data_IF_056025938883
#
_entry.id   IF_056025938883
#
_cell.length_a   1.000
_cell.length_b   1.000
_cell.length_c   1.000
_cell.angle_alpha   90.00
_cell.angle_beta   90.00
_cell.angle_gamma   90.00
#
_symmetry.space_group_name_H-M   'P 1'
#
loop_
_entity.id
_entity.type
_entity.pdbx_description
1 polymer ?
#
# COMPACT_ATOMS: atom_id res chain seq x y z
N UNK A 1 9.71 -22.52 -57.00
CA UNK A 1 8.49 -23.30 -55.60
C UNK A 1 8.39 -22.99 -54.11
N UNK A 2 9.28 -22.21 -54.73
CA UNK A 2 10.50 -22.41 -53.03
C UNK A 2 9.55 -21.14 -51.76
N UNK A 3 8.56 -20.79 -52.48
CA UNK A 3 8.50 -19.30 -51.69
C UNK A 3 7.25 -18.91 -50.90
N UNK A 4 6.22 -20.22 -51.43
CA UNK A 4 5.06 -19.61 -50.78
C UNK A 4 5.46 -20.54 -48.83
N UNK A 5 6.09 -21.74 -49.01
CA UNK A 5 5.90 -22.09 -47.67
C UNK A 5 6.66 -21.47 -46.48
N UNK A 6 8.09 -20.38 -47.05
CA UNK A 6 8.28 -19.63 -45.81
C UNK A 6 7.65 -18.31 -45.61
N UNK A 7 6.71 -17.90 -46.23
CA UNK A 7 5.38 -16.80 -45.87
C UNK A 7 4.42 -17.50 -44.64
N UNK A 8 3.98 -18.89 -45.16
CA UNK A 8 3.28 -19.40 -44.07
C UNK A 8 3.22 -20.09 -42.87
N UNK A 9 5.19 -20.06 -42.41
CA UNK A 9 5.66 -20.62 -41.36
C UNK A 9 5.89 -19.05 -40.37
N UNK A 10 6.25 -17.32 -41.18
CA UNK A 10 6.10 -16.60 -40.72
C UNK A 10 4.72 -15.50 -40.10
N UNK A 11 3.94 -15.83 -40.55
CA UNK A 11 2.40 -15.53 -40.86
C UNK A 11 1.80 -16.63 -39.85
N UNK A 12 1.93 -17.50 -39.39
CA UNK A 12 2.26 -18.68 -38.29
C UNK A 12 2.39 -18.15 -36.65
N UNK A 13 4.45 -17.82 -37.59
CA UNK A 13 4.66 -17.61 -36.25
C UNK A 13 4.21 -16.16 -35.50
N UNK A 14 4.31 -15.40 -36.71
CA UNK A 14 3.35 -14.22 -35.70
C UNK A 14 1.76 -14.43 -35.43
N UNK A 15 1.33 -14.82 -35.87
CA UNK A 15 0.19 -15.24 -34.99
C UNK A 15 0.17 -16.09 -33.63
N UNK A 16 0.99 -16.86 -33.67
CA UNK A 16 1.56 -17.30 -31.92
C UNK A 16 1.91 -16.23 -31.01
N UNK A 17 2.56 -15.19 -31.52
CA UNK A 17 3.63 -14.28 -30.95
C UNK A 17 2.16 -13.68 -30.51
N UNK A 18 1.36 -13.45 -31.03
CA UNK A 18 0.04 -12.39 -30.59
C UNK A 18 -0.66 -12.76 -29.97
N UNK A 19 -1.08 -14.47 -30.00
CA UNK A 19 -1.68 -14.97 -29.04
C UNK A 19 -1.48 -15.15 -27.20
N UNK A 20 0.17 -14.86 -27.46
CA UNK A 20 0.54 -14.69 -25.81
C UNK A 20 0.55 -13.31 -25.23
N UNK A 21 0.41 -12.72 -25.83
CA UNK A 21 -0.22 -11.28 -25.16
C UNK A 21 -1.35 -11.20 -24.62
N UNK A 22 -2.54 -12.45 -24.76
CA UNK A 22 -4.08 -12.20 -24.19
C UNK A 22 -4.26 -13.55 -22.86
N UNK A 23 -3.59 -13.57 -22.40
CA UNK A 23 -3.47 -14.37 -21.15
C UNK A 23 -3.54 -12.88 -19.95
N UNK A 24 -4.17 -12.00 -20.35
CA UNK A 24 -4.88 -11.42 -19.09
C UNK A 24 -5.32 -11.45 -18.12
N UNK A 25 -4.41 -12.01 -16.75
CA UNK A 25 -4.67 -12.60 -15.71
C UNK A 25 -6.08 -12.37 -15.40
N UNK A 26 -7.12 -13.47 -15.15
CA UNK A 26 -7.93 -13.37 -15.32
C UNK A 26 -8.92 -13.36 -13.50
N UNK A 27 -7.95 -13.34 -12.90
CA UNK A 27 -7.97 -13.55 -11.47
C UNK A 27 -7.86 -12.03 -11.24
N UNK A 28 -7.25 -10.70 -11.89
CA UNK A 28 -6.71 -10.03 -11.47
C UNK A 28 -8.18 -8.66 -10.68
N UNK A 29 -8.31 -8.78 -9.39
CA UNK A 29 -9.95 -8.00 -8.53
C UNK A 29 -10.31 -6.67 -9.96
N UNK A 30 -11.08 -6.92 -10.06
CA UNK A 30 -11.07 -4.79 -11.14
C UNK A 30 -11.04 -4.06 -9.78
N UNK A 31 -10.81 -2.44 -10.36
CA UNK A 31 -10.99 -1.54 -9.97
C UNK A 31 -12.36 -1.45 -9.29
N UNK A 32 -12.26 -0.88 -8.02
CA UNK A 32 -13.70 -0.57 -7.03
C UNK A 32 -14.01 -2.21 -6.31
N UNK A 33 -13.52 -2.96 -6.23
CA UNK A 33 -13.40 -3.77 -5.66
C UNK A 33 -13.08 -4.19 -4.13
N UNK A 34 -13.87 -4.30 -2.89
CA UNK A 34 -14.20 -4.15 -1.68
C UNK A 34 -13.12 -4.73 -1.13
N UNK A 35 -12.00 -4.29 -0.43
CA UNK A 35 -10.83 -4.79 0.15
C UNK A 35 -10.79 -5.25 1.53
N UNK A 36 -11.62 -4.04 2.08
CA UNK A 36 -11.67 -4.18 3.87
C UNK A 36 -12.96 -3.65 3.83
N UNK A 37 -13.93 -4.00 4.96
CA UNK A 37 -14.94 -3.33 5.66
C UNK A 37 -14.51 -3.30 7.14
N UNK A 38 -14.82 -2.16 8.14
CA UNK A 38 -15.49 -2.19 9.32
C UNK A 38 -16.60 -0.85 9.87
N UNK A 39 -17.15 -1.96 10.67
CA UNK A 39 -18.55 -1.14 11.26
C UNK A 39 -19.65 -1.31 10.44
N UNK A 40 -20.51 0.09 9.68
CA UNK A 40 -21.58 0.12 8.94
C UNK A 40 -20.70 0.60 7.57
N UNK A 41 -20.51 -0.67 6.39
CA UNK A 41 -20.89 -0.23 5.00
C UNK A 41 -21.55 -0.87 4.76
N UNK A 42 -21.91 -0.03 3.35
CA UNK A 42 -23.04 -0.17 2.51
C UNK A 42 -22.65 -0.31 0.77
N UNK A 43 -22.94 -0.42 0.15
CA UNK A 43 -22.90 -0.64 -1.51
C UNK A 43 -24.44 -0.83 -1.87
N UNK A 44 -24.99 0.37 -3.06
CA UNK A 44 -25.85 0.29 -3.45
C UNK A 44 -26.78 -0.06 -2.26
N UNK A 45 -27.17 0.81 -0.50
CA UNK A 45 -27.66 0.30 -0.01
C UNK A 45 -27.42 -1.22 0.92
N UNK A 46 -27.02 -1.96 0.53
CA UNK A 46 -26.88 -2.80 0.97
C UNK A 46 -25.74 -3.43 1.48
N UNK A 47 -26.02 -3.96 2.94
CA UNK A 47 -25.00 -3.86 3.93
C UNK A 47 -23.89 -4.85 3.61
N UNK A 48 -22.23 -4.36 3.72
CA UNK A 48 -21.42 -5.43 3.40
C UNK A 48 -20.43 -5.98 4.93
N UNK A 49 -20.22 -6.62 4.71
CA UNK A 49 -19.63 -8.00 5.99
C UNK A 49 -18.23 -8.56 5.03
N UNK A 50 -17.14 -8.81 6.58
CA UNK A 50 -16.33 -9.34 6.00
C UNK A 50 -15.77 -10.66 4.71
N UNK A 51 -17.38 -11.04 4.44
CA UNK A 51 -17.52 -11.69 3.59
C UNK A 51 -17.83 -11.55 2.17
N UNK A 52 -17.81 -10.16 1.66
CA UNK A 52 -18.71 -9.32 0.88
C UNK A 52 -16.75 -9.16 0.57
N UNK A 53 -15.37 -9.27 1.07
CA UNK A 53 -14.46 -8.56 0.39
C UNK A 53 -13.77 -9.60 -0.43
N UNK A 54 -13.46 -8.82 -1.66
CA UNK A 54 -12.88 -9.68 -2.87
C UNK A 54 -14.14 -10.07 -3.44
N UNK A 55 -15.42 -9.76 -2.89
CA UNK A 55 -16.31 -10.44 -4.26
C UNK A 55 -17.51 -9.56 -4.62
N UNK A 56 -17.40 -8.22 -3.88
CA UNK A 56 -18.08 -7.10 -3.97
C UNK A 56 -17.14 -6.22 -4.87
N UNK A 57 -17.68 -5.16 -6.03
CA UNK A 57 -17.11 -4.16 -6.74
C UNK A 57 -17.90 -3.17 -6.89
N UNK A 58 -17.59 -2.20 -7.55
CA UNK A 58 -18.31 -1.36 -7.67
C UNK A 58 -18.14 -0.85 -9.29
N UNK A 59 -19.52 -1.05 -10.11
CA UNK A 59 -19.95 -0.90 -11.38
C UNK A 59 -20.02 0.60 -11.87
N UNK A 60 -19.69 1.25 -12.85
CA UNK A 60 -20.23 2.38 -13.06
C UNK A 60 -21.34 2.76 -12.62
N UNK A 61 -21.53 4.48 -11.84
CA UNK A 61 -22.30 5.06 -10.79
C UNK A 61 -23.12 4.03 -9.81
N UNK A 62 -22.13 2.92 -9.70
CA UNK A 62 -22.16 2.68 -7.93
C UNK A 62 -21.87 3.32 -6.89
N UNK A 63 -22.27 2.91 -5.83
CA UNK A 63 -21.92 3.68 -4.60
C UNK A 63 -21.77 3.09 -3.79
N UNK A 64 -20.73 3.57 -2.80
CA UNK A 64 -19.86 2.71 -1.60
C UNK A 64 -20.57 3.76 -0.36
N UNK A 65 -20.76 3.48 0.67
CA UNK A 65 -21.01 4.41 1.51
C UNK A 65 -20.96 3.95 3.26
N UNK A 66 -20.01 5.00 3.75
CA UNK A 66 -19.91 4.23 5.35
C UNK A 66 -20.81 4.94 6.37
N UNK A 67 -21.32 4.24 7.16
CA UNK A 67 -21.81 5.11 8.96
C UNK A 67 -20.56 5.08 9.69
N UNK A 68 -20.95 5.06 10.93
CA UNK A 68 -19.91 4.84 11.95
C UNK A 68 -18.99 3.30 11.68
N UNK A 69 -18.70 3.88 10.51
CA UNK A 69 -17.66 2.60 10.08
C UNK A 69 -15.88 3.35 8.88
N UNK A 70 -15.65 2.39 8.32
CA UNK A 70 -14.44 2.96 7.55
C UNK A 70 -14.15 1.17 6.34
N UNK A 71 -14.18 1.99 4.88
CA UNK A 71 -13.83 0.67 4.33
C UNK A 71 -12.83 1.17 3.29
N UNK A 72 -11.85 0.00 3.15
CA UNK A 72 -11.11 0.05 1.96
C UNK A 72 -11.37 -0.35 0.64
N UNK A 73 -10.58 0.12 -0.29
CA UNK A 73 -11.31 -0.43 -2.00
C UNK A 73 -10.06 -0.24 -2.77
N UNK A 74 -10.14 -1.09 -3.52
CA UNK A 74 -8.97 -1.41 -4.68
C UNK A 74 -9.35 -0.69 -6.24
N UNK A 75 -8.26 0.22 -6.35
CA UNK A 75 -8.57 0.79 -7.73
C UNK A 75 -7.61 0.52 -8.23
N UNK A 76 -6.19 1.13 -9.22
CA UNK A 76 -5.35 0.24 -10.27
C UNK A 76 -4.63 -0.42 -9.10
N UNK A 77 -3.36 -1.62 -9.42
CA UNK A 77 -2.95 -2.37 -8.91
C UNK A 77 -1.67 -1.43 -8.07
N UNK A 78 -1.64 -1.08 -6.94
CA UNK A 78 -1.02 -0.78 -5.52
C UNK A 78 -1.59 0.81 -5.59
N UNK A 79 -2.94 0.84 -5.85
CA UNK A 79 -3.29 1.77 -5.25
C UNK A 79 -4.50 1.34 -4.07
N UNK A 80 -4.97 2.15 -2.86
CA UNK A 80 -6.03 1.73 -2.17
C UNK A 80 -6.60 3.19 -1.91
N UNK A 81 -8.39 3.41 -2.09
CA UNK A 81 -8.90 4.14 -1.60
C UNK A 81 -9.32 3.59 -0.53
N UNK A 82 -9.46 5.15 1.06
CA UNK A 82 -9.74 4.64 2.11
C UNK A 82 -10.89 5.55 2.38
N UNK A 83 -12.30 4.79 2.73
CA UNK A 83 -13.11 5.70 3.20
C UNK A 83 -13.39 6.16 4.73
N UNK A 84 -13.47 7.39 5.14
CA UNK A 84 -13.80 7.36 6.75
C UNK A 84 -14.84 7.16 7.02
N UNK A 85 -15.16 7.63 8.51
CA UNK A 85 -16.71 7.75 8.87
C UNK A 85 -17.93 8.44 8.38
N UNK A 86 -19.19 8.50 7.58
CA UNK A 86 -20.22 9.57 6.89
C UNK A 86 -19.45 9.60 5.81
N UNK A 87 -18.84 8.53 4.85
CA UNK A 87 -18.20 9.10 3.93
C UNK A 87 -19.24 8.22 2.64
N UNK A 88 -18.86 9.02 1.47
CA UNK A 88 -19.67 8.29 0.40
C UNK A 88 -18.78 8.44 -0.92
N UNK A 89 -18.65 7.43 -1.56
CA UNK A 89 -18.09 7.58 -2.97
C UNK A 89 -19.03 7.04 -3.93
N UNK A 90 -19.04 7.45 -5.34
CA UNK A 90 -19.38 7.25 -6.88
C UNK A 90 -18.01 6.33 -7.63
N UNK A 91 -18.20 5.25 -8.00
CA UNK A 91 -17.41 4.93 -9.47
C UNK A 91 -18.03 5.65 -10.54
N UNK A 92 -17.01 5.91 -11.72
CA UNK A 92 -17.36 7.02 -12.58
C UNK A 92 -17.15 5.91 -13.22
N UNK A 93 -15.65 5.68 -13.42
CA UNK A 93 -14.67 4.15 -14.18
C UNK A 93 -14.04 3.71 -13.68
N UNK A 94 -14.31 2.49 -13.33
CA UNK A 94 -13.23 1.10 -13.79
C UNK A 94 -12.55 0.57 -13.86
N UNK A 95 -12.34 1.49 -15.01
CA UNK A 95 -11.39 1.45 -16.11
C UNK A 95 -9.36 1.44 -15.26
N UNK A 96 -8.95 -0.46 -15.67
CA UNK A 96 -7.53 0.22 -15.44
C UNK A 96 -6.22 1.42 -15.99
N UNK A 97 -6.88 1.52 -17.55
CA UNK A 97 -6.22 2.55 -18.18
C UNK A 97 -6.98 3.81 -17.38
N UNK A 98 -8.37 4.51 -17.26
CA UNK A 98 -9.01 5.20 -16.75
C UNK A 98 -9.71 4.67 -15.55
N UNK A 99 -8.87 4.96 -14.55
CA UNK A 99 -9.79 4.59 -13.40
C UNK A 99 -10.36 6.47 -12.32
N UNK A 100 -11.52 6.57 -12.65
CA UNK A 100 -12.26 7.79 -11.86
C UNK A 100 -13.35 7.66 -10.89
N UNK A 101 -12.73 7.90 -9.59
CA UNK A 101 -13.74 8.34 -8.27
C UNK A 101 -14.54 9.50 -7.66
N UNK A 102 -15.91 9.45 -7.74
CA UNK A 102 -16.19 10.69 -6.86
C UNK A 102 -16.54 11.24 -5.49
N UNK A 103 -15.89 11.60 -4.68
CA UNK A 103 -16.02 11.53 -3.18
C UNK A 103 -17.13 13.03 -3.33
N UNK A 104 -18.23 12.22 -3.04
CA UNK A 104 -19.56 12.99 -2.66
C UNK A 104 -19.84 13.47 -1.09
N UNK A 105 -19.65 12.70 -0.42
CA UNK A 105 -18.91 13.07 1.00
C UNK A 105 -18.16 12.83 2.18
N UNK A 106 -17.94 13.44 3.10
CA UNK A 106 -17.10 13.02 4.16
C UNK A 106 -15.56 12.87 3.58
N UNK A 107 -14.73 12.06 3.76
CA UNK A 107 -13.50 11.96 3.41
C UNK A 107 -13.10 10.77 3.20
N UNK A 108 -11.96 10.66 2.12
CA UNK A 108 -11.22 9.77 1.43
C UNK A 108 -9.55 9.86 1.59
N UNK A 109 -8.97 9.40 1.98
CA UNK A 109 -6.89 8.58 1.47
C UNK A 109 -6.96 7.61 0.90
N UNK A 110 -6.33 8.22 -0.31
CA UNK A 110 -6.08 7.10 -1.82
C UNK A 110 -4.81 7.29 -1.31
N UNK A 111 -4.16 5.65 -1.18
CA UNK A 111 -2.41 5.61 -1.12
C UNK A 111 -2.02 5.25 -2.69
N UNK A 112 -1.07 5.63 -2.84
CA UNK A 112 -0.69 4.58 -4.43
C UNK A 112 1.07 4.40 -4.32
N UNK A 113 1.24 3.06 -4.05
CA UNK A 113 2.38 2.22 -3.89
C UNK A 113 3.28 2.41 -5.02
N UNK A 114 2.36 1.74 -6.49
CA UNK A 114 2.84 1.70 -7.78
C UNK A 114 1.51 2.73 -8.56
N UNK A 115 2.16 3.21 -9.12
CA UNK A 115 1.89 3.82 -10.77
C UNK A 115 2.15 3.66 -11.89
N UNK A 116 1.37 2.80 -13.06
CA UNK A 116 2.03 2.84 -14.08
C UNK A 116 1.82 3.80 -14.65
N UNK A 117 2.51 3.98 -15.83
CA UNK A 117 2.33 5.03 -17.40
C UNK A 117 0.87 5.02 -17.65
N UNK A 118 0.42 4.15 -17.67
CA UNK A 118 -0.82 3.66 -18.44
C UNK A 118 -2.03 3.67 -17.49
N UNK A 119 -1.71 3.97 -16.63
CA UNK A 119 -2.60 4.06 -15.64
C UNK A 119 -2.80 6.05 -15.87
N UNK A 120 -4.33 6.15 -15.61
CA UNK A 120 -4.64 7.43 -15.47
C UNK A 120 -5.95 7.50 -14.51
N UNK A 121 -5.58 7.87 -12.90
CA UNK A 121 -5.93 7.90 -11.74
C UNK A 121 -6.47 9.37 -11.83
N UNK A 122 -7.58 9.36 -11.32
CA UNK A 122 -8.77 10.46 -10.75
C UNK A 122 -9.34 10.61 -9.68
N UNK A 123 -9.52 11.75 -8.80
CA UNK A 123 -10.87 12.09 -7.53
C UNK A 123 -11.82 13.34 -8.11
N UNK A 124 -12.70 12.96 -8.04
CA UNK A 124 -13.39 13.94 -8.27
C UNK A 124 -14.05 14.56 -6.80
N UNK A 125 -14.20 15.58 -6.08
CA UNK A 125 -14.55 16.20 -5.21
C UNK A 125 -14.80 17.75 -5.14
N UNK A 126 -15.84 18.48 -4.96
CA UNK A 126 -16.33 19.48 -4.95
C UNK A 126 -16.15 20.14 -6.23
N UNK A 127 -16.73 19.59 -7.07
CA UNK A 127 -17.01 20.31 -8.59
C UNK A 127 -15.13 19.67 -9.39
N UNK A 128 -14.52 19.82 -8.52
CA UNK A 128 -12.88 19.56 -9.13
C UNK A 128 -12.45 18.21 -9.25
N UNK A 129 -11.66 17.83 -10.36
CA UNK A 129 -11.07 16.49 -10.99
C UNK A 129 -9.79 16.70 -10.66
N UNK A 130 -8.98 16.11 -9.43
CA UNK A 130 -7.66 15.42 -9.07
C UNK A 130 -6.88 13.85 -10.15
N UNK A 131 -6.39 14.54 -10.69
CA UNK A 131 -5.43 13.74 -11.13
C UNK A 131 -4.16 13.30 -10.73
N UNK A 132 -3.79 12.48 -10.09
CA UNK A 132 -2.77 11.79 -9.75
C UNK A 132 -1.37 11.49 -10.38
N UNK A 133 -0.36 12.44 -10.41
CA UNK A 133 0.94 11.79 -10.95
C UNK A 133 2.03 11.65 -10.79
N UNK A 134 2.35 11.12 -9.29
CA UNK A 134 3.29 10.27 -9.01
C UNK A 134 2.71 9.24 -7.56
N UNK A 135 3.29 8.50 -7.35
CA UNK A 135 3.32 7.46 -6.32
C UNK A 135 3.19 8.44 -5.11
N UNK A 136 1.81 7.76 -3.98
CA UNK A 136 2.07 8.99 -2.79
C UNK A 136 0.70 9.03 -2.08
N UNK A 137 0.69 9.49 -0.67
CA UNK A 137 -0.55 9.58 -0.31
C UNK A 137 -1.46 11.38 -0.50
N UNK A 138 -2.63 11.04 -0.58
CA UNK A 138 -3.46 11.95 -1.13
C UNK A 138 -4.92 12.25 -0.30
N UNK A 139 -5.04 13.11 0.36
CA UNK A 139 -6.42 13.43 1.37
C UNK A 139 -7.62 14.42 0.39
N UNK A 140 -8.78 13.80 0.50
CA UNK A 140 -9.84 14.23 -0.34
C UNK A 140 -10.60 14.58 1.03
N UNK A 141 -11.32 16.15 1.14
CA UNK A 141 -12.37 16.28 2.05
C UNK A 141 -13.60 16.75 1.00
N UNK A 142 -14.98 16.30 1.38
CA UNK A 142 -15.70 16.78 0.49
C UNK A 142 -16.66 17.49 1.32
N UNK A 143 -16.85 17.47 2.71
CA UNK A 143 -17.60 18.26 3.91
C UNK A 143 -16.91 19.59 3.81
N UNK A 144 -15.61 19.78 3.63
CA UNK A 144 -15.14 20.94 3.26
C UNK A 144 -14.08 21.06 2.55
N UNK A 145 -14.43 20.86 0.90
CA UNK A 145 -14.19 20.39 -0.23
C UNK A 145 -12.98 21.19 -0.24
N UNK A 146 -11.41 20.23 -0.09
CA UNK A 146 -10.26 20.22 -0.50
C UNK A 146 -9.67 19.00 -0.96
N UNK A 147 -8.63 19.40 -1.43
CA UNK A 147 -7.40 17.96 -1.93
C UNK A 147 -5.94 18.53 -1.47
N UNK A 148 -5.55 17.72 -0.06
CA UNK A 148 -4.52 17.62 0.09
C UNK A 148 -3.67 16.79 -0.23
N UNK A 149 -2.14 16.74 -0.54
CA UNK A 149 -0.82 15.59 -1.59
C UNK A 149 0.27 15.64 -0.10
N UNK A 150 -0.21 14.99 0.58
CA UNK A 150 0.91 14.70 1.68
C UNK A 150 2.08 13.84 1.23
N UNK A 151 1.95 13.27 0.03
CA UNK A 151 3.46 12.45 -0.22
C UNK A 151 3.06 12.24 -2.45
N UNK A 152 4.16 12.82 -2.84
CA UNK A 152 3.63 12.66 -4.47
C UNK A 152 3.59 13.96 -5.08
N UNK A 153 2.82 13.90 -6.10
CA UNK A 153 2.36 15.09 -6.99
C UNK A 153 0.77 14.38 -7.44
N UNK A 154 -0.17 15.56 -7.25
CA UNK A 154 -1.45 16.16 -8.07
C UNK A 154 -1.69 16.84 -8.89
N UNK A 155 -2.26 17.11 -9.95
CA UNK A 155 -3.09 18.35 -10.70
C UNK A 155 -4.02 18.22 -10.23
N UNK A 156 -4.99 19.46 -9.98
CA UNK A 156 -6.43 19.75 -10.01
C UNK A 156 -6.70 20.55 -11.19
N UNK A 157 -8.14 20.19 -11.25
CA UNK A 157 -8.85 20.83 -12.81
C UNK A 157 -10.19 21.26 -11.84
N UNK A 158 -10.45 22.81 -12.14
CA UNK A 158 -11.70 23.60 -11.69
C UNK A 158 -12.30 24.23 -13.19
N UNK A 159 -12.94 23.68 -13.75
CA UNK A 159 -13.16 24.03 -15.42
C UNK A 159 -11.47 24.12 -15.81
N UNK A 160 -11.32 25.46 -16.59
CA UNK A 160 -10.36 25.64 -17.40
C UNK A 160 -9.16 25.75 -16.65
N UNK A 161 -9.37 26.02 -15.35
CA UNK A 161 -7.98 26.10 -14.32
C UNK A 161 -7.55 24.98 -14.25
N UNK A 162 -6.24 25.18 -13.91
CA UNK A 162 -4.96 23.85 -13.33
C UNK A 162 -4.00 24.06 -12.33
N UNK A 163 -4.00 23.51 -11.78
CA UNK A 163 -3.11 23.58 -10.59
C UNK A 163 -2.36 22.35 -9.97
N UNK A 164 -0.93 22.49 -9.75
CA UNK A 164 -0.32 21.39 -9.92
C UNK A 164 0.45 21.47 -8.05
N UNK A 165 -0.08 20.49 -7.40
CA UNK A 165 0.06 20.07 -5.86
C UNK A 165 0.88 18.96 -6.06
N UNK A 166 2.29 19.51 -5.14
CA UNK A 166 2.89 18.66 -4.53
C UNK A 166 2.96 18.11 -2.87
N UNK A 167 3.97 17.60 -2.48
CA UNK A 167 3.64 17.37 -0.74
C UNK A 167 3.96 18.66 -0.23
N UNK A 168 2.99 18.50 0.92
CA UNK A 168 2.86 19.87 1.89
C UNK A 168 1.81 20.59 1.35
N UNK A 169 1.37 20.70 0.12
CA UNK A 169 0.67 21.33 -0.30
C UNK A 169 -1.22 20.69 -0.50
N UNK A 170 -2.32 22.37 -0.43
CA UNK A 170 -3.21 21.67 -0.62
C UNK A 170 -3.92 22.68 -1.32
N UNK A 171 -5.40 22.10 -1.97
CA UNK A 171 -5.82 23.39 -2.30
C UNK A 171 -7.19 23.36 -1.63
N UNK A 172 -8.62 24.48 -1.32
CA UNK A 172 -9.58 24.62 -1.04
C UNK A 172 -10.70 25.23 -2.21
N UNK A 173 -11.60 23.97 -1.87
CA UNK A 173 -12.28 24.15 -3.66
C UNK A 173 -13.22 24.17 -3.12
N UNK A 174 -13.71 25.43 -1.69
CA UNK A 174 -14.97 25.64 -1.28
C UNK A 174 -15.74 27.30 -1.98
N UNK A 175 -17.20 26.64 -2.69
CA UNK A 175 -16.93 28.46 -2.96
C UNK A 175 -16.87 29.26 -2.43
N UNK A 176 -16.20 30.95 -3.01
CA UNK A 176 -15.90 32.15 -2.56
C UNK A 176 -14.24 31.89 -1.79
N UNK A 177 -13.39 30.60 -1.78
CA UNK A 177 -12.63 30.45 -2.07
C UNK A 177 -11.39 30.84 -3.02
N UNK A 178 -10.36 31.05 -3.05
CA UNK A 178 -9.46 31.21 -4.13
C UNK A 178 -8.72 29.83 -5.04
N UNK A 179 -8.73 29.19 -5.85
CA UNK A 179 -8.78 28.01 -6.47
C UNK A 179 -6.78 28.55 -6.62
N UNK A 180 -6.34 28.09 -5.32
CA UNK A 180 -4.90 28.47 -5.22
C UNK A 180 -4.10 27.17 -4.59
N UNK A 181 -2.81 27.29 -4.83
CA UNK A 181 -2.21 26.34 -3.79
C UNK A 181 -1.93 26.87 -2.45
N UNK A 182 -1.69 26.42 -1.46
CA UNK A 182 -1.07 27.01 -0.26
C UNK A 182 -0.61 25.30 0.46
N UNK A 183 -0.32 25.86 1.81
CA UNK A 183 0.53 24.79 2.88
C UNK A 183 -0.77 24.35 3.74
N UNK A 184 -0.95 23.28 4.28
CA UNK A 184 -1.64 22.79 5.21
C UNK A 184 -0.85 22.46 6.29
N UNK A 185 -1.69 22.31 7.88
CA UNK A 185 -0.93 21.87 8.65
C UNK A 185 -0.78 20.08 8.75
N UNK A 186 0.21 19.95 8.57
CA UNK A 186 0.49 18.45 8.36
C UNK A 186 0.38 17.83 9.42
N UNK A 187 0.46 18.27 10.84
CA UNK A 187 -0.15 17.96 12.24
C UNK A 187 -1.60 17.38 12.24
N UNK A 188 -2.26 18.43 11.76
CA UNK A 188 -3.74 18.05 11.67
C UNK A 188 -4.45 17.10 11.27
N UNK A 189 -3.67 16.56 9.61
CA UNK A 189 -3.99 15.61 9.08
C UNK A 189 -3.16 14.58 10.03
N UNK A 190 -1.75 14.29 10.09
CA UNK A 190 -1.29 13.06 10.90
C UNK A 190 -2.43 12.78 12.12
N UNK A 191 -3.22 13.81 12.97
CA UNK A 191 -4.30 13.43 13.99
C UNK A 191 -5.52 13.01 13.47
N UNK A 192 -5.64 13.42 12.09
CA UNK A 192 -6.97 12.66 11.48
C UNK A 192 -7.55 11.02 11.74
N UNK A 193 -8.60 10.70 12.39
CA UNK A 193 -9.00 9.35 12.48
C UNK A 193 -8.46 8.20 11.41
N UNK A 194 -9.12 8.89 9.94
CA UNK A 194 -8.62 8.13 8.62
C UNK A 194 -7.62 7.88 8.37
N UNK A 195 -6.55 9.00 8.65
CA UNK A 195 -4.59 8.94 8.56
C UNK A 195 -4.85 8.21 9.22
N UNK A 196 -4.52 7.70 10.38
CA UNK A 196 -4.42 6.38 11.79
C UNK A 196 -4.63 4.79 10.60
N UNK A 197 -6.01 5.46 10.71
CA UNK A 197 -6.64 4.09 10.19
C UNK A 197 -5.85 3.62 9.01
N UNK A 198 -6.00 4.97 8.11
CA UNK A 198 -5.08 4.42 7.01
C UNK A 198 -3.60 3.55 7.03
N UNK A 199 -2.75 4.06 7.97
CA UNK A 199 -1.45 3.89 8.05
C UNK A 199 -1.34 2.43 8.30
N UNK A 200 -2.23 2.10 9.38
CA UNK A 200 -2.87 1.02 9.74
C UNK A 200 -3.02 -0.56 9.03
N UNK A 201 -3.93 0.18 8.17
CA UNK A 201 -4.32 -0.54 7.01
C UNK A 201 -3.16 -0.50 5.76
N UNK A 202 -2.57 -0.08 5.98
CA UNK A 202 -0.85 0.09 5.24
C UNK A 202 0.02 -0.83 5.69
N UNK A 203 0.15 -1.04 7.26
CA UNK A 203 0.81 -2.07 7.76
C UNK A 203 0.16 -3.35 8.00
N UNK A 204 -1.27 -3.60 7.72
CA UNK A 204 -1.63 -5.27 7.47
C UNK A 204 -1.77 -5.48 5.59
N UNK A 205 -1.76 -4.11 4.87
CA UNK A 205 -1.03 -4.53 3.47
C UNK A 205 0.06 -5.47 3.44
N UNK A 206 1.19 -4.55 4.16
CA UNK A 206 2.29 -5.07 4.13
C UNK A 206 2.77 -7.06 4.81
N UNK A 207 2.04 -6.99 5.74
CA UNK A 207 2.11 -8.16 6.39
C UNK A 207 1.27 -9.02 5.14
N UNK A 208 0.46 -9.05 4.63
CA UNK A 208 -0.49 -9.71 3.86
C UNK A 208 0.88 -9.91 2.54
N UNK A 209 0.98 -8.35 2.25
CA UNK A 209 2.16 -8.84 1.37
C UNK A 209 3.56 -9.90 1.00
N UNK A 210 3.88 -9.57 2.68
CA UNK A 210 4.93 -10.49 2.68
C UNK A 210 4.78 -11.86 2.96
N UNK A 211 3.80 -12.57 3.40
CA UNK A 211 3.04 -13.72 3.60
C UNK A 211 2.92 -14.63 2.18
N UNK A 212 2.27 -13.35 1.64
CA UNK A 212 1.71 -14.08 0.48
C UNK A 212 3.01 -14.26 -0.72
N UNK A 213 3.98 -13.00 -0.73
CA UNK A 213 5.83 -12.96 -1.58
C UNK A 213 6.13 -14.47 -1.04
N UNK A 214 6.50 -14.60 0.43
CA UNK A 214 6.48 -16.08 0.82
C UNK A 214 6.30 -17.11 0.40
N UNK A 215 5.08 -17.72 -0.11
CA UNK A 215 3.78 -18.60 -0.87
C UNK A 215 4.20 -18.61 -1.66
N UNK A 216 3.90 -17.27 -2.95
CA UNK A 216 4.60 -17.88 -4.19
C UNK A 216 6.18 -17.86 -4.29
N UNK A 217 7.48 -17.76 -3.19
CA UNK A 217 8.46 -17.62 -3.76
C UNK A 217 8.69 -19.38 -3.65
N UNK A 218 8.04 -20.02 -2.53
CA UNK A 218 7.94 -20.99 -1.73
C UNK A 218 7.39 -22.29 -2.99
N UNK A 219 6.28 -21.26 -3.75
CA UNK A 219 5.73 -22.47 -5.21
C UNK A 219 6.53 -22.58 -6.30
N UNK A 220 7.49 -21.51 -5.95
CA UNK A 220 8.14 -21.46 -7.41
C UNK A 220 7.40 -21.37 -8.95
N UNK A 221 6.39 -20.69 -9.02
CA UNK A 221 5.65 -20.15 -10.26
C UNK A 221 6.29 -18.96 -10.83
N UNK A 222 5.32 -18.42 -11.56
CA UNK A 222 5.58 -17.36 -12.37
C UNK A 222 4.66 -16.20 -11.47
N UNK A 223 5.31 -14.88 -11.63
CA UNK A 223 4.42 -14.38 -11.03
C UNK A 223 4.78 -12.68 -11.50
N UNK A 224 3.70 -11.96 -11.45
CA UNK A 224 3.95 -10.06 -12.05
C UNK A 224 3.34 -9.47 -11.39
N UNK A 225 3.34 -7.98 -10.95
CA UNK A 225 2.97 -7.30 -10.42
C UNK A 225 1.51 -7.17 -10.44
N UNK A 226 0.70 -7.21 -9.34
CA UNK A 226 -0.93 -7.35 -9.52
C UNK A 226 -1.59 -7.57 -7.64
N UNK A 227 -2.59 -7.42 -7.56
CA UNK A 227 -3.10 -7.70 -6.62
C UNK A 227 -3.53 -9.50 -6.50
N UNK A 228 -2.69 -9.71 -4.99
CA UNK A 228 -2.92 -11.41 -4.58
C UNK A 228 -3.70 -11.31 -3.17
N UNK A 229 -4.64 -12.61 -3.47
CA UNK A 229 -5.21 -12.38 -2.21
C UNK A 229 -4.86 -13.52 -1.42
N UNK A 230 -4.47 -13.15 0.01
CA UNK A 230 -4.44 -13.38 1.15
C UNK A 230 -5.43 -14.28 1.77
N UNK A 231 -5.33 -15.83 1.63
CA UNK A 231 -6.48 -16.37 2.44
C UNK A 231 -6.13 -16.16 4.12
N UNK A 232 -5.48 -16.08 4.46
CA UNK A 232 -5.17 -15.71 5.96
C UNK A 232 -6.06 -14.40 6.55
N UNK A 233 -5.18 -13.32 5.82
CA UNK A 233 -5.66 -12.15 5.82
C UNK A 233 -6.89 -11.76 5.58
N UNK A 234 -7.42 -12.43 4.49
CA UNK A 234 -8.54 -12.38 3.51
C UNK A 234 -9.06 -10.94 2.62
N UNK A 235 -7.73 -10.23 2.85
CA UNK A 235 -7.97 -9.09 1.68
C UNK A 235 -6.55 -9.30 0.14
N UNK A 236 -6.57 -8.65 -0.34
CA UNK A 236 -5.89 -8.53 -1.39
C UNK A 236 -4.26 -7.63 -0.74
N UNK A 237 -3.42 -8.25 -1.48
CA UNK A 237 -1.98 -7.28 -1.02
C UNK A 237 -1.61 -6.87 -2.15
N UNK A 238 -0.97 -5.95 -2.55
CA UNK A 238 0.07 -5.04 -3.47
C UNK A 238 1.41 -6.09 -3.34
N UNK A 239 1.25 -7.11 -5.07
CA UNK A 239 3.08 -7.24 -4.98
C UNK A 239 3.30 -6.51 -5.95
N UNK A 240 4.71 -6.42 -6.09
CA UNK A 240 5.79 -5.30 -7.17
C UNK A 240 6.40 -6.50 -7.92
N UNK A 241 6.24 -6.42 -9.17
CA UNK A 241 7.15 -7.38 -9.86
C UNK A 241 8.12 -7.85 -9.90
N UNK A 242 9.26 -6.96 -9.33
CA UNK A 242 10.45 -7.15 -9.04
C UNK A 242 10.93 -5.92 -7.61
N UNK A 243 11.66 -6.56 -7.25
CA UNK A 243 12.31 -6.48 -5.87
C UNK A 243 11.77 -5.59 -4.41
N UNK A 244 12.29 -4.90 -4.03
CA UNK A 244 11.65 -3.82 -3.10
C UNK A 244 10.85 -2.58 -3.35
N UNK A 245 9.70 -2.22 -2.42
CA UNK A 245 9.54 -0.73 -2.62
C UNK A 245 8.75 -0.52 -1.24
N UNK A 246 8.88 0.56 -0.78
CA UNK A 246 8.25 1.32 0.14
C UNK A 246 6.74 2.19 -0.48
N UNK A 247 5.51 1.69 0.20
CA UNK A 247 4.76 2.53 0.49
C UNK A 247 4.72 4.46 0.94
N UNK A 248 4.10 5.41 0.95
CA UNK A 248 4.15 6.76 1.30
C UNK A 248 4.24 6.76 3.25
N UNK A 249 3.43 5.94 3.73
CA UNK A 249 3.36 5.62 5.16
C UNK A 249 4.42 5.12 5.72
N UNK A 250 5.54 4.27 4.47
CA UNK A 250 7.04 4.26 4.88
C UNK A 250 6.71 2.30 5.35
N UNK A 251 5.69 2.02 5.21
CA UNK A 251 5.45 0.40 5.23
C UNK A 251 5.89 -0.32 3.79
N UNK A 252 7.41 -1.55 3.55
CA UNK A 252 7.74 -1.97 2.52
C UNK A 252 7.00 -3.11 1.67
N UNK A 253 6.63 -3.03 0.71
CA UNK A 253 6.24 -4.46 -0.40
C UNK A 253 7.48 -5.23 -1.21
N UNK A 254 7.16 -6.38 -1.18
CA UNK A 254 8.22 -7.12 -1.54
C UNK A 254 7.66 -7.82 -2.69
N UNK A 255 8.48 -8.08 -3.63
CA UNK A 255 8.39 -9.21 -4.74
C UNK A 255 8.69 -10.57 -4.13
N UNK A 256 8.13 -12.01 -4.53
CA UNK A 256 8.62 -13.07 -4.24
C UNK A 256 10.07 -13.40 -4.15
N UNK A 257 10.62 -12.53 -5.38
CA UNK A 257 12.17 -12.67 -4.90
C UNK A 257 12.72 -11.70 -3.91
N UNK A 258 12.28 -10.53 -3.47
CA UNK A 258 12.70 -9.91 -3.06
C UNK A 258 12.95 -10.67 -1.71
N UNK A 259 11.49 -10.86 -1.21
CA UNK A 259 11.03 -11.70 0.38
C UNK A 259 12.63 -12.81 0.90
N UNK A 260 12.54 -13.66 -0.55
CA UNK A 260 13.40 -14.88 -0.37
C UNK A 260 14.68 -14.46 -0.02
N UNK A 261 15.36 -13.08 -0.30
CA UNK A 261 16.59 -12.14 0.01
C UNK A 261 16.84 -11.76 1.21
N UNK A 262 15.71 -11.27 1.47
CA UNK A 262 15.07 -10.21 2.73
C UNK A 262 15.57 -10.87 4.07
N UNK A 263 16.62 -11.22 4.24
CA UNK A 263 17.03 -11.68 5.68
C UNK A 263 17.02 -10.56 6.63
N UNK A 264 16.33 -9.62 7.72
CA UNK A 264 17.21 -9.09 8.65
C UNK A 264 17.10 -7.46 8.45
N UNK A 265 16.68 -6.72 7.29
CA UNK A 265 16.77 -5.20 7.14
C UNK A 265 15.32 -5.04 7.64
N UNK A 266 14.96 -4.89 9.21
CA UNK A 266 13.97 -4.09 9.51
C UNK A 266 14.41 -2.11 9.94
N UNK A 267 13.95 -2.07 8.82
CA UNK A 267 14.62 -0.66 8.46
C UNK A 267 13.18 0.38 8.19
N UNK A 268 12.45 0.40 8.73
CA UNK A 268 11.45 1.75 8.30
C UNK A 268 11.71 3.50 8.15
N UNK A 269 11.04 3.98 8.02
CA UNK A 269 11.66 5.48 7.91
C UNK A 269 11.16 5.56 9.22
N UNK A 270 11.93 6.25 9.97
CA UNK A 270 11.16 6.71 11.58
C UNK A 270 11.89 5.53 12.27
N UNK A 271 12.96 4.63 12.28
CA UNK A 271 13.34 4.01 13.16
C UNK A 271 12.75 3.02 13.76
N UNK A 272 11.59 2.75 13.60
CA UNK A 272 10.68 1.57 13.97
C UNK A 272 11.15 0.22 13.25
N UNK A 273 11.61 -0.34 13.97
CA UNK A 273 12.41 -1.95 13.95
C UNK A 273 11.13 -2.83 14.25
N UNK A 274 11.01 -3.51 12.31
CA UNK A 274 10.17 -4.72 12.33
C UNK A 274 10.45 -5.73 12.29
N UNK A 275 10.45 -6.54 13.43
CA UNK A 275 11.13 -8.16 13.41
C UNK A 275 9.92 -8.73 12.38
N UNK A 276 10.23 -8.81 11.07
CA UNK A 276 9.26 -9.81 10.50
C UNK A 276 9.82 -11.53 10.93
N UNK A 277 8.79 -12.09 10.55
CA UNK A 277 8.77 -13.62 11.05
C UNK A 277 9.68 -13.87 10.25
N UNK A 278 10.72 -14.37 10.24
CA UNK A 278 11.70 -15.25 9.42
C UNK A 278 10.94 -16.34 9.02
N UNK A 279 10.79 -16.32 7.60
CA UNK A 279 10.14 -17.58 6.84
C UNK A 279 10.05 -19.56 8.03
N UNK A 280 9.40 -19.27 8.67
CA UNK A 280 9.75 -20.61 9.35
C UNK A 280 9.66 -21.76 8.13
N UNK A 281 10.69 -22.13 7.78
CA UNK A 281 10.51 -23.51 6.99
C UNK A 281 9.72 -24.14 6.90
N UNK A 282 8.78 -24.01 5.22
CA UNK A 282 7.87 -24.82 5.45
C UNK A 282 7.56 -26.17 5.77
N UNK A 283 7.32 -26.30 7.43
CA UNK A 283 6.88 -27.56 7.67
C UNK A 283 5.87 -28.13 6.97
N UNK A 284 5.52 -29.37 7.10
CA UNK A 284 4.06 -29.78 6.27
C UNK A 284 3.25 -29.21 7.45
N UNK A 285 2.34 -28.68 6.49
CA UNK A 285 1.08 -27.85 7.22
C UNK A 285 0.64 -29.05 7.94
N UNK A 286 0.52 -28.44 9.64
CA UNK A 286 -0.73 -29.07 9.72
C UNK A 286 -1.92 -29.10 10.07
N UNK A 287 -2.49 -30.15 9.46
CA UNK A 287 -3.80 -30.10 9.04
C UNK A 287 -5.25 -29.50 10.49
N UNK A 288 -5.68 -28.71 10.39
CA UNK A 288 -6.29 -28.36 11.05
C UNK A 288 -6.02 -26.87 12.29
N UNK A 289 -5.21 -26.06 11.87
CA UNK A 289 -5.40 -24.91 12.23
C UNK A 289 -6.29 -24.04 11.87
N UNK A 290 -7.38 -23.78 13.05
CA UNK A 290 -8.00 -23.01 12.46
C UNK A 290 -8.10 -21.66 12.32
N UNK A 291 -8.09 -20.83 11.50
CA UNK A 291 -7.91 -19.29 11.58
C UNK A 291 -8.32 -18.66 12.32
N UNK A 292 -7.92 -17.71 12.85
CA UNK A 292 -7.68 -16.86 14.45
C UNK A 292 -9.77 -16.28 13.88
N UNK A 293 -10.66 -16.52 14.69
CA UNK A 293 -12.18 -16.13 14.84
C UNK A 293 -11.74 -14.51 14.18
N UNK A 294 -12.66 -14.08 13.50
CA UNK A 294 -13.03 -12.90 13.02
C UNK A 294 -12.71 -11.85 13.84
N UNK A 295 -12.12 -10.34 13.50
CA UNK A 295 -12.19 -9.47 13.88
C UNK A 295 -13.10 -9.02 14.51
N UNK A 296 -13.44 -9.06 16.23
CA UNK A 296 -14.52 -8.52 16.81
C UNK A 296 -14.55 -6.51 16.46
N UNK A 297 -15.83 -6.54 15.88
CA UNK A 297 -15.52 -4.93 15.73
C UNK A 297 -15.27 -4.20 17.12
N UNK A 298 -14.02 -2.68 16.51
CA UNK A 298 -13.42 -1.88 17.54
C UNK A 298 -14.62 -1.46 18.24
N UNK A 299 -14.81 -1.26 19.32
CA UNK A 299 -15.52 -0.53 19.92
C UNK A 299 -14.64 0.79 20.46
N UNK A 300 -15.10 2.08 20.12
CA UNK A 300 -14.86 3.20 19.25
C UNK A 300 -13.71 3.35 21.18
N UNK A 301 -12.53 3.35 21.07
CA UNK A 301 -11.79 4.34 21.36
C UNK A 301 -9.95 3.92 20.86
N UNK A 302 -9.36 5.35 20.75
CA UNK A 302 -8.09 5.15 20.23
C UNK A 302 -7.26 4.45 21.35
N UNK A 303 -6.96 3.27 21.71
CA UNK A 303 -6.71 2.73 22.67
C UNK A 303 -5.30 1.64 21.24
N UNK A 304 -4.48 1.27 21.85
CA UNK A 304 -3.80 0.41 21.15
C UNK A 304 -4.12 -0.77 21.00
N UNK A 305 -4.33 -1.63 19.87
CA UNK A 305 -5.10 -2.90 19.10
C UNK A 305 -3.48 -4.02 19.47
N UNK A 306 -4.31 -4.85 20.41
CA UNK A 306 -3.55 -5.90 20.48
C UNK A 306 -3.27 -6.41 19.32
N UNK A 307 -2.08 -6.48 19.16
CA UNK A 307 -1.25 -7.58 17.86
C UNK A 307 -2.14 -9.39 17.87
N UNK A 308 -2.54 -9.53 17.03
CA UNK A 308 -3.04 -11.25 16.58
C UNK A 308 -1.97 -12.06 17.84
N UNK A 309 -2.76 -12.95 18.71
CA UNK A 309 -2.31 -13.49 19.88
C UNK A 309 -0.40 -14.20 19.42
N UNK A 310 -0.65 -14.51 18.33
CA UNK A 310 0.49 -15.78 17.39
C UNK A 310 1.93 -14.56 17.38
N UNK A 311 1.66 -12.89 17.57
CA UNK A 311 2.85 -11.80 17.91
C UNK A 311 2.79 -11.84 19.61
N UNK A 312 2.04 -12.01 20.10
CA UNK A 312 2.20 -11.35 21.69
C UNK A 312 2.87 -12.78 22.46
N UNK A 313 3.05 -13.89 22.41
CA UNK A 313 3.58 -15.18 23.21
C UNK A 313 5.23 -14.82 22.53
N UNK A 314 5.40 -14.24 21.94
CA UNK A 314 7.17 -14.29 21.55
C UNK A 314 7.77 -12.76 21.98
N UNK A 315 6.99 -12.07 22.63
CA UNK A 315 7.77 -10.89 23.52
C UNK A 315 7.51 -11.51 24.99
N UNK A 316 7.18 -12.87 25.38
CA UNK A 316 7.22 -13.17 26.89
C UNK A 316 8.45 -13.53 27.20
N UNK A 317 9.67 -14.08 26.30
CA UNK A 317 10.77 -15.65 26.41
C UNK A 317 12.57 -14.51 26.27
N UNK A 318 12.73 -13.66 26.40
CA UNK A 318 13.32 -12.60 26.09
C UNK A 318 13.58 -12.08 27.76
N UNK A 319 13.25 -12.61 28.87
CA UNK A 319 13.73 -11.94 29.78
C UNK A 319 14.43 -13.63 30.90
N UNK A 320 15.90 -13.37 30.60
CA UNK A 320 16.36 -14.65 31.86
C UNK A 320 17.13 -15.76 31.32
N UNK A 321 18.61 -15.10 30.76
CA UNK A 321 19.12 -15.88 30.70
C UNK A 321 20.45 -15.67 31.06
N UNK A 322 21.32 -16.05 31.91
CA UNK A 322 22.22 -15.18 33.05
C UNK A 322 23.74 -14.76 31.73
N UNK A 323 24.50 -13.69 31.63
CA UNK A 323 25.29 -13.98 30.77
C UNK A 323 26.24 -14.66 31.78
N UNK A 324 26.44 -15.69 31.00
CA UNK A 324 27.96 -16.46 31.53
C UNK A 324 28.90 -15.86 30.97
N UNK A 325 30.31 -15.27 32.92
CA UNK A 325 31.64 -15.03 32.65
C UNK A 325 32.14 -16.10 31.81
N UNK A 326 33.04 -15.31 30.66
CA UNK A 326 34.40 -16.08 30.26
C UNK A 326 34.91 -15.10 30.57
N UNK A 327 36.58 -16.05 30.41
CA UNK A 327 37.50 -15.59 31.63
C UNK A 327 38.21 -14.22 30.84
N UNK A 328 39.11 -13.77 31.68
CA UNK A 328 40.43 -13.22 30.89
C UNK A 328 41.42 -13.54 30.13
N UNK A 329 42.37 -12.95 29.01
CA UNK A 329 43.25 -12.71 28.28
C UNK A 329 44.19 -11.99 28.44
N UNK A 330 45.35 -12.02 29.22
CA UNK A 330 46.30 -11.01 29.85
C UNK A 330 46.67 -11.12 28.72
N UNK A 331 47.72 -9.70 28.18
CA UNK A 331 49.13 -9.58 27.97
C UNK A 331 49.49 -9.37 26.47
N UNK A 332 50.07 -8.16 26.40
CA UNK A 332 50.63 -8.15 25.19
C UNK A 332 50.75 -7.02 24.86
N UNK A 333 52.17 -5.98 25.89
CA UNK A 333 52.66 -4.36 25.61
C UNK A 333 53.24 -5.05 24.53
N UNK A 334 53.44 -4.28 23.14
CA UNK A 334 54.45 -3.27 22.92
C UNK A 334 54.47 -2.20 22.40
N UNK A 335 55.87 -1.42 23.13
CA UNK A 335 56.22 -0.08 22.95
C UNK A 335 56.53 0.62 21.31
N UNK A 336 55.85 1.25 20.60
CA UNK A 336 57.18 1.60 19.56
C UNK A 336 56.51 2.83 19.19
N UNK A 337 57.26 3.82 19.57
CA UNK A 337 57.40 5.26 18.98
C UNK A 337 58.21 5.65 17.72
N UNK A 338 57.71 6.53 17.62
CA UNK A 338 58.52 7.17 16.28
C UNK A 338 58.03 8.97 16.08
N UNK A 339 59.19 9.73 16.83
CA UNK A 339 58.89 11.23 16.51
C UNK A 339 59.18 11.69 15.29
N UNK A 340 58.55 12.97 14.86
CA UNK A 340 58.89 13.87 14.21
C UNK A 340 57.46 14.45 13.16
N UNK A 341 57.23 15.79 13.38
CA UNK A 341 58.13 16.89 13.36
C UNK A 341 57.64 17.91 12.52
N UNK A 342 57.07 19.26 12.67
CA UNK A 342 57.07 20.70 12.73
C UNK A 342 56.62 20.36 11.12
N UNK A 343 55.72 22.05 10.78
CA UNK A 343 55.75 23.07 9.95
C UNK A 343 54.83 23.71 9.75
N UNK A 344 54.38 24.49 10.53
CA UNK A 344 54.15 26.24 9.64
C UNK A 344 53.61 26.11 8.55
N UNK A 345 52.36 27.14 8.54
CA UNK A 345 52.15 28.03 8.72
C UNK A 345 52.07 29.01 7.28
N UNK A 346 51.28 30.21 7.22
CA UNK A 346 49.90 30.29 6.25
C UNK A 346 49.60 31.46 5.16
N UNK A 347 49.09 32.37 4.95
CA UNK A 347 48.60 33.09 3.71
C UNK A 347 48.42 32.30 2.31
N UNK A 348 47.06 32.82 1.91
CA UNK A 348 46.59 34.16 1.81
C UNK A 348 44.95 33.98 1.98
#
# INVERSE_FOLDING_TARGET
>A
MKGRGQQIWQVMLALLATAAFAIADTNSPPPGTLNYVEGQVLVQGQKQTQKSVGSTYLEPNQELSTGNGYAEMLLTPGAYLRLGNDSEVRMISPGLADTQVQLMKGSAMLEVDELFKENNMSVVVGGATTRVEKQGLYDFSANSPSVKVLDGKAVTYEGDRRLSLKKGREVLLAEGRPFAVQKFDKTQVENDPLYRWSDLRSEYATNSNVQEANSLWAEGGWWGPGWYWDPFWMDFAWMPGWGMGWGPFGWPFFSPWAVGWAPYYGFGPGGRHYLYPVAMHAGPRAEGARPPLAHQPMKGSPGFHALPRAMAMNRGRMRGAPMGRMGGFEGGRMDGGFHGGMGMGPRR
#
